data_IF_459447748293
#
_entry.id   IF_459447748293
#
_cell.length_a   1.000
_cell.length_b   1.000
_cell.length_c   1.000
_cell.angle_alpha   90.00
_cell.angle_beta   90.00
_cell.angle_gamma   90.00
#
_symmetry.space_group_name_H-M   'P 1'
#
loop_
_entity.id
_entity.type
_entity.pdbx_description
1 polymer ?
#
# COMPACT_ATOMS: atom_id res chain seq x y z
N UNK A 1 -11.11 23.96 62.56
CA UNK A 1 -10.20 23.80 62.00
C UNK A 1 -10.47 22.08 61.47
N UNK A 2 -10.36 21.34 59.77
CA UNK A 2 -10.57 20.13 58.97
C UNK A 2 -11.77 20.00 58.78
N UNK A 3 -11.79 20.38 57.30
CA UNK A 3 -13.11 19.47 56.21
C UNK A 3 -12.82 18.42 56.30
N UNK A 4 -13.82 17.57 55.88
CA UNK A 4 -14.17 15.98 55.65
C UNK A 4 -14.34 16.38 53.90
N UNK A 5 -13.84 15.30 53.39
CA UNK A 5 -13.29 15.89 51.75
C UNK A 5 -14.44 15.08 50.62
N UNK A 6 -15.00 15.51 49.76
CA UNK A 6 -15.65 15.34 48.50
C UNK A 6 -14.91 14.31 48.02
N UNK A 7 -14.78 13.22 47.86
CA UNK A 7 -14.47 12.44 46.51
C UNK A 7 -15.24 12.85 45.51
N UNK A 8 -14.20 13.53 44.30
CA UNK A 8 -14.96 13.33 43.38
C UNK A 8 -14.33 12.58 42.00
N UNK A 9 -14.97 11.23 41.59
CA UNK A 9 -14.00 10.60 40.57
C UNK A 9 -14.09 10.61 39.68
N UNK A 10 -13.09 11.33 39.22
CA UNK A 10 -12.31 11.89 38.19
C UNK A 10 -12.35 10.47 36.86
N UNK A 11 -13.51 10.58 36.48
CA UNK A 11 -13.47 9.72 35.00
C UNK A 11 -12.75 10.54 34.16
N UNK A 12 -11.86 10.22 33.95
CA UNK A 12 -11.01 10.81 33.41
C UNK A 12 -10.98 9.77 31.82
N UNK A 13 -12.67 9.98 31.08
CA UNK A 13 -12.57 9.92 29.84
C UNK A 13 -10.95 10.31 29.02
N UNK A 14 -10.34 9.25 28.34
CA UNK A 14 -9.05 9.25 27.78
C UNK A 14 -9.97 9.30 26.17
N UNK A 15 -10.42 10.37 25.76
CA UNK A 15 -11.11 10.55 24.27
C UNK A 15 -10.11 10.07 23.46
N UNK A 16 -9.68 8.62 22.87
CA UNK A 16 -8.92 8.35 21.63
C UNK A 16 -9.55 9.00 20.75
N UNK A 17 -8.38 9.85 20.19
CA UNK A 17 -8.54 10.34 18.55
C UNK A 17 -9.05 9.51 17.53
N UNK A 18 -10.53 10.02 17.09
CA UNK A 18 -10.93 9.44 16.01
C UNK A 18 -11.21 10.20 14.90
N UNK A 19 -10.96 9.88 13.49
CA UNK A 19 -11.19 10.08 12.49
C UNK A 19 -12.69 10.21 11.65
N UNK A 20 -12.95 11.48 11.58
CA UNK A 20 -14.38 11.74 10.87
C UNK A 20 -14.20 10.76 9.18
N UNK A 21 -15.29 10.85 8.83
CA UNK A 21 -15.86 10.12 7.28
C UNK A 21 -15.42 10.77 6.03
N UNK A 22 -15.53 12.44 6.44
CA UNK A 22 -14.35 13.85 5.87
C UNK A 22 -13.48 14.07 6.09
N UNK A 23 -12.75 13.70 6.92
CA UNK A 23 -10.94 13.69 7.00
C UNK A 23 -10.60 12.34 6.57
N UNK A 24 -11.12 11.13 7.06
CA UNK A 24 -10.79 10.06 5.75
C UNK A 24 -10.53 10.25 4.10
N UNK A 25 -11.66 10.60 3.86
CA UNK A 25 -11.72 10.60 2.10
C UNK A 25 -11.13 11.62 2.12
N UNK A 26 -10.65 12.86 2.53
CA UNK A 26 -9.82 13.91 2.21
C UNK A 26 -8.62 13.33 2.55
N UNK A 27 -7.90 12.63 3.31
CA UNK A 27 -6.18 11.64 3.76
C UNK A 27 -6.17 11.15 2.59
N UNK A 28 -6.93 9.97 2.37
CA UNK A 28 -7.34 9.53 1.15
C UNK A 28 -6.76 10.15 -0.43
N UNK A 29 -7.51 10.98 -0.83
CA UNK A 29 -7.37 11.89 -1.58
C UNK A 29 -6.22 12.54 -1.64
N UNK A 30 -5.27 12.84 -0.35
CA UNK A 30 -4.09 13.50 -0.47
C UNK A 30 -3.30 12.47 -0.73
N UNK A 31 -3.50 11.32 -0.19
CA UNK A 31 -2.56 10.20 -0.89
C UNK A 31 -2.54 9.86 -2.30
N UNK A 32 -3.97 10.06 -2.56
CA UNK A 32 -4.08 9.76 -4.38
C UNK A 32 -3.29 11.16 -4.84
N UNK A 33 -3.56 12.34 -4.29
CA UNK A 33 -2.33 12.93 -5.46
C UNK A 33 -1.01 12.94 -5.36
N UNK A 34 -0.41 12.88 -4.00
CA UNK A 34 0.95 12.40 -3.61
C UNK A 34 1.65 10.95 -4.63
N UNK A 35 0.75 9.77 -4.86
CA UNK A 35 1.24 8.61 -5.73
C UNK A 35 0.64 9.20 -7.19
N UNK A 36 0.15 9.91 -7.59
CA UNK A 36 -0.52 10.44 -9.07
C UNK A 36 1.23 11.48 -9.33
N UNK A 37 1.64 12.22 -8.22
CA UNK A 37 3.38 13.20 -8.15
C UNK A 37 4.14 12.19 -8.58
N UNK A 38 4.48 10.89 -7.36
CA UNK A 38 5.20 10.09 -7.29
C UNK A 38 5.21 9.44 -8.86
N UNK A 39 4.02 8.64 -9.50
CA UNK A 39 4.21 8.47 -10.72
C UNK A 39 4.77 9.43 -11.51
N UNK A 40 4.57 10.54 -11.56
CA UNK A 40 5.04 11.54 -12.20
C UNK A 40 6.31 11.51 -12.90
N UNK A 41 7.07 11.79 -11.61
CA UNK A 41 8.50 11.45 -11.73
C UNK A 41 9.30 10.16 -11.74
N UNK A 42 8.54 9.13 -11.52
CA UNK A 42 9.21 7.76 -12.15
C UNK A 42 9.04 7.91 -13.96
N UNK A 43 8.19 8.54 -14.67
CA UNK A 43 7.81 8.20 -16.14
C UNK A 43 8.74 9.72 -16.73
N UNK A 44 9.35 10.61 -15.73
CA UNK A 44 9.88 11.59 -16.30
C UNK A 44 11.47 10.67 -16.17
N UNK A 45 11.94 10.10 -15.10
CA UNK A 45 13.26 8.94 -15.35
C UNK A 45 13.01 7.80 -16.48
N UNK A 46 11.95 7.78 -16.90
CA UNK A 46 11.51 6.57 -18.01
C UNK A 46 12.03 7.36 -18.95
N UNK A 47 11.19 8.65 -19.11
CA UNK A 47 11.49 9.69 -20.69
C UNK A 47 12.99 10.20 -20.65
N UNK A 48 13.49 10.49 -19.93
CA UNK A 48 14.91 11.11 -19.82
C UNK A 48 16.13 10.46 -19.38
N UNK A 49 15.87 9.72 -18.85
CA UNK A 49 17.17 8.37 -18.22
C UNK A 49 17.94 9.77 -17.41
N UNK A 50 17.26 11.03 -16.78
CA UNK A 50 17.88 11.87 -15.87
C UNK A 50 17.55 10.72 -14.46
N UNK A 51 18.48 10.89 -13.62
CA UNK A 51 18.66 10.12 -11.85
C UNK A 51 18.09 11.79 -11.11
N UNK A 52 17.87 12.84 -11.40
CA UNK A 52 17.90 14.18 -10.59
C UNK A 52 16.33 13.66 -9.75
N UNK A 53 15.16 12.79 -10.04
CA UNK A 53 13.98 13.17 -9.38
C UNK A 53 14.12 11.82 -8.28
N UNK A 54 15.06 10.95 -8.67
CA UNK A 54 14.83 9.37 -7.75
C UNK A 54 15.14 10.06 -5.72
N UNK A 55 15.52 11.20 -5.54
CA UNK A 55 15.73 11.56 -4.20
C UNK A 55 13.80 11.96 -3.62
N UNK A 56 13.55 12.43 -4.62
CA UNK A 56 11.82 13.32 -4.62
C UNK A 56 11.11 11.76 -4.99
N UNK A 57 11.16 10.88 -5.69
CA UNK A 57 10.70 9.57 -5.34
C UNK A 57 10.72 8.93 -4.01
N UNK A 58 11.81 8.66 -3.04
CA UNK A 58 12.14 8.32 -2.16
C UNK A 58 11.52 8.55 -1.24
N UNK A 59 11.07 10.53 -1.19
CA UNK A 59 10.47 11.07 -0.15
C UNK A 59 8.95 10.84 -0.73
N UNK A 60 8.82 11.41 -1.57
CA UNK A 60 7.31 10.93 -2.11
C UNK A 60 6.83 9.32 -1.24
N UNK A 61 7.41 8.45 -1.56
CA UNK A 61 7.01 6.85 -0.93
C UNK A 61 7.22 7.23 0.63
N UNK A 62 8.65 7.75 1.21
CA UNK A 62 8.52 7.52 2.97
C UNK A 62 7.31 8.62 3.31
N UNK A 63 6.87 9.94 2.38
CA UNK A 63 5.43 10.90 2.79
C UNK A 63 4.32 9.75 3.21
N UNK A 64 4.01 9.69 1.92
CA UNK A 64 2.98 8.57 2.21
C UNK A 64 2.81 7.26 3.06
N UNK A 65 3.92 6.69 3.39
CA UNK A 65 3.88 5.54 4.33
C UNK A 65 3.85 6.29 5.57
N UNK A 66 4.55 7.20 6.05
CA UNK A 66 4.12 8.34 7.49
C UNK A 66 2.84 8.69 7.51
N UNK A 67 2.08 9.38 6.60
CA UNK A 67 0.65 9.90 6.66
C UNK A 67 -0.39 8.58 6.85
N UNK A 68 0.05 7.65 5.99
CA UNK A 68 -0.68 6.19 5.92
C UNK A 68 -0.67 5.89 7.57
N UNK A 69 0.51 5.55 8.10
CA UNK A 69 0.96 5.31 9.43
C UNK A 69 0.19 6.24 10.14
N UNK A 70 0.22 7.45 10.09
CA UNK A 70 -0.36 8.13 11.54
C UNK A 70 -1.82 7.98 11.22
N UNK A 71 -2.65 8.18 9.64
CA UNK A 71 -3.52 7.78 10.07
C UNK A 71 -4.53 6.41 10.60
N UNK A 72 -3.76 5.59 10.53
CA UNK A 72 -3.83 3.94 11.15
C UNK A 72 -4.24 4.34 12.65
N UNK A 73 -3.45 5.09 13.52
CA UNK A 73 -3.37 5.18 14.66
C UNK A 73 -4.73 6.21 14.91
N UNK A 74 -5.27 6.65 14.24
CA UNK A 74 -6.96 7.28 14.69
C UNK A 74 -7.77 6.39 14.30
N UNK A 75 -7.74 6.21 12.58
CA UNK A 75 -8.83 5.19 11.69
C UNK A 75 -9.25 4.12 12.47
N UNK A 76 -8.13 3.16 13.67
CA UNK A 76 -8.76 2.07 14.79
C UNK A 76 -9.54 2.60 15.75
N UNK A 77 -10.36 3.23 15.74
CA UNK A 77 -10.70 4.07 16.75
C UNK A 77 -12.55 4.59 16.27
N UNK A 78 -12.04 4.50 14.84
CA UNK A 78 -13.50 5.28 14.48
C UNK A 78 -14.75 4.52 13.87
N UNK A 79 -15.54 4.59 14.61
CA UNK A 79 -16.85 3.03 14.32
C UNK A 79 -17.14 3.14 13.03
N UNK A 80 -17.81 2.01 12.70
CA UNK A 80 -18.07 2.21 11.37
C UNK A 80 -19.66 3.13 11.11
N UNK A 81 -19.16 3.21 9.68
CA UNK A 81 -19.85 4.12 9.25
C UNK A 81 -21.61 3.64 8.75
N UNK A 82 -22.47 4.19 9.21
CA UNK A 82 -23.71 4.05 9.37
C UNK A 82 -24.29 4.93 8.00
N UNK A 83 -24.35 6.14 7.71
CA UNK A 83 -24.55 7.17 7.24
C UNK A 83 -24.12 6.19 5.80
N UNK A 84 -25.13 6.51 4.28
CA UNK A 84 -24.99 5.84 3.56
C UNK A 84 -24.26 6.89 2.66
N UNK A 85 -24.34 8.53 2.78
CA UNK A 85 -23.30 9.13 1.97
C UNK A 85 -21.98 9.25 2.73
N UNK A 86 -21.59 8.96 3.94
CA UNK A 86 -20.56 9.07 4.48
C UNK A 86 -19.49 8.22 3.83
N UNK A 87 -20.38 6.95 3.53
CA UNK A 87 -19.82 5.28 3.29
C UNK A 87 -19.57 5.81 1.87
N UNK A 88 -20.13 6.08 0.91
CA UNK A 88 -19.49 6.58 -0.43
C UNK A 88 -18.80 7.64 -0.20
N UNK A 89 -18.41 8.67 0.16
CA UNK A 89 -17.48 9.62 0.39
C UNK A 89 -16.40 8.90 0.61
N UNK A 90 -16.50 8.14 1.59
CA UNK A 90 -14.84 7.07 2.24
C UNK A 90 -14.93 6.48 1.02
N UNK A 91 -15.11 5.66 0.74
CA UNK A 91 -15.63 5.14 -0.63
C UNK A 91 -14.40 5.37 -1.79
N UNK A 92 -15.04 6.81 -2.36
CA UNK A 92 -14.41 7.37 -3.83
C UNK A 92 -12.95 7.58 -3.00
N UNK A 93 -12.63 8.79 -1.61
CA UNK A 93 -11.38 8.53 -1.33
C UNK A 93 -10.58 7.33 -1.78
N UNK A 94 -11.06 6.30 -0.93
CA UNK A 94 -10.34 4.74 -1.25
C UNK A 94 -10.04 4.57 -2.48
N UNK A 95 -11.03 4.78 -2.97
CA UNK A 95 -10.58 4.11 -4.77
C UNK A 95 -9.62 5.05 -5.96
N UNK A 96 -10.24 6.37 -5.41
CA UNK A 96 -9.07 7.75 -5.72
C UNK A 96 -7.50 7.20 -5.44
N UNK A 97 -7.16 6.77 -4.05
CA UNK A 97 -6.22 6.31 -3.73
C UNK A 97 -5.14 4.94 -4.08
N UNK A 98 -6.50 3.86 -4.43
CA UNK A 98 -6.35 2.56 -4.92
C UNK A 98 -6.06 2.91 -6.36
N UNK A 99 -6.72 3.81 -7.27
CA UNK A 99 -6.28 3.91 -8.94
C UNK A 99 -4.96 4.57 -8.56
N UNK A 100 -4.48 5.48 -7.62
CA UNK A 100 -3.01 6.15 -7.92
C UNK A 100 -1.92 4.95 -7.65
N UNK A 101 -2.25 4.21 -6.58
CA UNK A 101 -0.82 2.98 -6.67
C UNK A 101 -1.16 2.20 -7.81
N UNK A 102 -1.91 1.78 -8.08
CA UNK A 102 -2.42 0.78 -9.72
C UNK A 102 -1.24 1.35 -10.82
N UNK A 103 -1.30 3.11 -10.82
CA UNK A 103 -0.77 3.54 -11.79
C UNK A 103 0.71 3.74 -11.44
N UNK A 104 1.18 4.23 -10.19
CA UNK A 104 2.40 4.00 -9.58
C UNK A 104 2.96 2.89 -9.90
N UNK A 105 2.17 1.89 -9.13
CA UNK A 105 3.14 0.29 -9.63
C UNK A 105 3.05 0.10 -10.69
N UNK A 106 1.97 0.36 -11.95
CA UNK A 106 2.40 0.22 -13.18
C UNK A 106 3.75 1.08 -13.89
N UNK A 107 3.84 2.24 -13.01
CA UNK A 107 5.08 3.19 -13.75
C UNK A 107 6.50 2.20 -13.05
N UNK A 108 6.35 1.83 -11.90
CA UNK A 108 7.35 1.19 -11.56
C UNK A 108 8.06 0.35 -12.40
N UNK A 109 6.88 -0.53 -12.50
CA UNK A 109 6.99 -2.00 -13.33
C UNK A 109 7.38 -1.80 -14.82
N UNK A 110 6.48 -0.83 -15.35
CA UNK A 110 7.19 -0.40 -16.91
C UNK A 110 8.73 0.12 -16.83
N UNK A 111 8.71 1.20 -16.22
CA UNK A 111 10.34 1.88 -16.19
C UNK A 111 11.13 0.95 -15.28
N UNK A 112 11.04 0.09 -14.96
CA UNK A 112 12.17 -0.61 -13.89
C UNK A 112 13.29 -1.03 -14.33
N UNK A 113 13.54 -1.65 -16.02
CA UNK A 113 14.89 -1.22 -16.94
C UNK A 113 15.76 -0.22 -16.69
N UNK A 114 14.67 1.07 -16.90
CA UNK A 114 15.60 2.53 -16.99
C UNK A 114 16.58 3.02 -15.28
N UNK A 115 15.21 2.05 -14.50
CA UNK A 115 15.99 2.98 -12.90
C UNK A 115 16.57 2.12 -12.74
N UNK A 116 16.58 0.28 -12.68
CA UNK A 116 18.21 -0.11 -12.89
C UNK A 116 19.26 0.31 -13.58
N UNK A 117 19.17 0.74 -14.47
CA UNK A 117 20.30 1.27 -15.06
C UNK A 117 20.82 2.27 -14.59
N UNK A 118 20.04 3.27 -13.84
CA UNK A 118 20.59 4.45 -13.31
C UNK A 118 22.03 4.38 -12.59
N UNK A 119 21.38 3.74 -10.78
CA UNK A 119 22.75 2.56 -10.53
C UNK A 119 22.21 1.69 -9.44
N UNK A 120 23.50 1.39 -8.89
CA UNK A 120 23.17 -0.09 -7.83
C UNK A 120 22.63 0.26 -6.81
N UNK A 121 22.30 1.75 -6.34
CA UNK A 121 21.11 1.81 -5.01
C UNK A 121 20.49 1.71 -5.32
N UNK A 122 19.59 2.71 -6.28
CA UNK A 122 17.85 2.79 -7.16
C UNK A 122 17.82 1.40 -6.88
N UNK A 123 18.89 0.69 -8.09
CA UNK A 123 18.27 -1.32 -7.74
C UNK A 123 17.82 -1.83 -6.66
N UNK A 124 18.78 -1.39 -5.74
CA UNK A 124 18.03 -2.32 -4.54
C UNK A 124 17.30 -1.59 -3.70
N UNK A 125 17.13 -0.37 -3.12
CA UNK A 125 16.52 0.62 -2.76
C UNK A 125 14.91 0.66 -2.82
N UNK A 126 14.54 0.99 -4.17
CA UNK A 126 13.76 1.01 -4.63
C UNK A 126 12.88 0.03 -4.42
N UNK A 127 12.67 -1.15 -4.57
CA UNK A 127 12.13 -2.53 -4.29
C UNK A 127 11.74 -2.50 -2.55
N UNK A 128 12.99 -2.31 -2.43
CA UNK A 128 12.80 -1.99 -0.53
C UNK A 128 11.73 -1.52 -0.62
N UNK A 129 11.68 -0.03 -0.86
CA UNK A 129 10.77 1.69 -0.46
C UNK A 129 9.11 0.99 -1.08
N UNK A 130 9.53 0.49 -2.28
CA UNK A 130 7.78 -0.44 -2.77
C UNK A 130 6.83 -1.19 -1.86
N UNK A 131 7.97 -2.07 -1.43
CA UNK A 131 7.72 -3.05 -0.13
C UNK A 131 7.19 -2.60 1.16
N UNK A 132 7.89 -1.47 1.43
CA UNK A 132 7.49 -1.14 3.04
C UNK A 132 6.27 -0.11 2.96
N UNK A 133 6.26 0.63 1.35
CA UNK A 133 4.61 1.21 0.94
C UNK A 133 3.50 0.20 1.18
N UNK A 134 4.00 -0.57 0.13
CA UNK A 134 2.50 -2.14 0.37
C UNK A 134 1.90 -2.22 1.97
N UNK A 135 3.44 -2.72 2.70
CA UNK A 135 3.02 -3.21 4.06
C UNK A 135 2.30 -2.14 4.85
N UNK A 136 2.38 -0.68 4.70
CA UNK A 136 1.69 0.14 5.35
C UNK A 136 0.02 0.79 4.59
N UNK A 137 0.54 0.60 3.50
CA UNK A 137 -1.21 0.24 2.81
C UNK A 137 -2.09 -0.62 3.20
N UNK A 138 -1.28 -1.65 2.96
CA UNK A 138 -2.34 -2.82 3.50
C UNK A 138 -2.95 -3.17 4.45
N UNK A 139 -1.71 -2.81 5.96
CA UNK A 139 -2.14 -2.49 7.56
C UNK A 139 -3.80 -1.04 7.16
N UNK A 140 -3.17 -0.33 6.51
CA UNK A 140 -3.96 1.09 5.95
C UNK A 140 -5.94 0.63 5.46
N UNK A 141 -5.83 -0.51 4.85
CA UNK A 141 -6.89 -0.02 3.62
C UNK A 141 -7.39 -1.57 4.95
N UNK A 142 -6.54 -2.49 5.90
CA UNK A 142 -7.19 -3.37 6.17
C UNK A 142 -8.24 -2.62 7.56
N UNK A 143 -8.06 -1.29 7.46
CA UNK A 143 -8.38 -0.75 8.37
C UNK A 143 -9.93 0.25 8.05
N UNK A 144 -9.79 0.43 7.19
CA UNK A 144 -10.68 1.47 6.28
C UNK A 144 -11.81 0.62 6.15
N UNK A 145 -11.11 -0.46 5.57
CA UNK A 145 -12.27 -1.72 5.21
C UNK A 145 -13.43 -2.01 6.29
N UNK A 146 -12.94 -1.93 7.54
CA UNK A 146 -13.58 -2.42 8.65
C UNK A 146 -14.36 -1.11 9.36
N UNK A 147 -14.84 0.07 8.55
CA UNK A 147 -15.48 0.87 8.76
C UNK A 147 -16.74 1.06 8.11
N UNK A 148 -16.41 0.11 6.86
CA UNK A 148 -17.40 -0.22 6.07
C UNK A 148 -18.15 -1.08 6.54
N UNK A 149 -19.89 -0.88 6.84
CA UNK A 149 -20.97 -2.19 7.00
C UNK A 149 -20.45 -3.83 6.51
N UNK A 150 -20.79 -5.03 7.06
CA UNK A 150 -19.79 -5.74 6.46
C UNK A 150 -20.85 -6.62 5.52
N UNK A 151 -22.28 -5.99 5.18
CA UNK A 151 -22.94 -6.39 3.89
C UNK A 151 -23.29 -5.25 3.10
N UNK A 152 -22.67 -4.24 3.09
CA UNK A 152 -22.30 -3.03 2.62
C UNK A 152 -21.71 -3.55 1.10
N UNK A 153 -22.01 -3.08 0.30
CA UNK A 153 -21.38 -3.15 -1.00
C UNK A 153 -20.11 -2.69 -1.53
N UNK A 154 -19.68 -1.61 -0.47
CA UNK A 154 -18.36 -0.81 -0.40
C UNK A 154 -17.33 -1.89 0.11
N UNK A 155 -17.90 -2.65 1.54
CA UNK A 155 -16.69 -3.54 1.96
C UNK A 155 -16.36 -4.55 0.85
N UNK A 156 -17.31 -4.82 0.07
CA UNK A 156 -16.89 -6.28 -0.92
C UNK A 156 -15.91 -5.45 -1.98
N UNK A 157 -16.46 -4.69 -2.23
CA UNK A 157 -15.62 -3.14 -3.20
C UNK A 157 -14.36 -2.98 -2.96
N UNK A 158 -14.24 -2.85 -1.85
CA UNK A 158 -13.03 -1.97 -1.42
C UNK A 158 -12.04 -3.17 -1.00
N UNK A 159 -12.26 -4.38 -0.99
CA UNK A 159 -11.53 -5.78 -0.43
C UNK A 159 -11.05 -6.24 -1.90
N UNK A 160 -12.10 -6.54 -2.95
CA UNK A 160 -11.68 -6.94 -4.31
C UNK A 160 -10.33 -5.52 -4.60
N UNK A 161 -10.58 -4.49 -4.85
CA UNK A 161 -9.64 -3.20 -5.24
C UNK A 161 -8.42 -3.61 -4.29
N UNK A 162 -8.41 -4.00 -2.91
CA UNK A 162 -7.25 -4.05 -2.25
C UNK A 162 -6.14 -5.22 -2.50
N UNK A 163 -7.09 -6.63 -3.27
CA UNK A 163 -6.25 -7.20 -3.86
C UNK A 163 -5.54 -6.95 -5.12
N UNK A 164 -6.45 -6.35 -5.97
CA UNK A 164 -5.48 -6.00 -6.97
C UNK A 164 -4.85 -5.22 -7.22
N UNK A 165 -4.57 -4.33 -5.43
CA UNK A 165 -3.12 -3.54 -5.25
C UNK A 165 -2.14 -4.18 -4.97
N UNK A 166 -2.43 -5.61 -4.51
CA UNK A 166 -1.43 -6.40 -4.00
C UNK A 166 -0.29 -6.99 -5.00
N UNK A 167 -1.39 -7.58 -5.85
CA UNK A 167 -1.00 -7.65 -7.36
C UNK A 167 -0.35 -6.81 -8.04
N UNK A 168 -0.52 -5.62 -8.27
CA UNK A 168 0.39 -4.45 -8.72
C UNK A 168 1.61 -4.08 -7.66
N UNK A 169 1.72 -3.89 -6.78
CA UNK A 169 2.93 -3.91 -5.86
C UNK A 169 3.78 -5.59 -6.10
N UNK A 170 3.25 -6.69 -6.35
CA UNK A 170 4.44 -7.51 -6.36
C UNK A 170 4.75 -7.66 -7.66
N UNK A 171 3.80 -6.73 -9.20
CA UNK A 171 4.36 -6.75 -10.01
C UNK A 171 5.17 -5.96 -10.35
N UNK A 172 5.09 -4.87 -9.64
CA UNK A 172 5.99 -3.57 -9.62
C UNK A 172 7.59 -4.34 -8.75
N UNK A 173 7.58 -4.53 -8.13
CA UNK A 173 8.82 -5.17 -7.21
C UNK A 173 9.30 -6.61 -8.38
N UNK A 174 8.93 -7.16 -8.61
CA UNK A 174 9.08 -8.64 -9.34
C UNK A 174 10.12 -8.01 -10.82
N UNK A 175 9.56 -6.84 -11.52
CA UNK A 175 10.24 -5.87 -12.32
C UNK A 175 11.34 -5.62 -12.23
N UNK A 176 12.06 -5.30 -10.79
CA UNK A 176 13.34 -5.74 -10.66
C UNK A 176 14.09 -6.34 -10.25
N UNK A 177 13.55 -7.65 -10.27
CA UNK A 177 14.00 -8.87 -9.66
C UNK A 177 14.56 -9.55 -11.08
N UNK A 178 13.29 -9.23 -12.40
CA UNK A 178 14.06 -9.39 -13.41
C UNK A 178 15.47 -9.04 -14.17
N UNK A 179 16.26 -9.85 -14.04
CA UNK A 179 17.27 -9.79 -14.31
C UNK A 179 17.31 -9.22 -16.04
N UNK A 180 18.19 -8.58 -16.44
CA UNK A 180 18.90 -8.17 -18.12
C UNK A 180 18.91 -9.54 -19.03
N UNK A 181 18.04 -10.11 -18.82
CA UNK A 181 17.60 -11.52 -19.99
C UNK A 181 17.26 -10.57 -21.41
N UNK A 182 17.85 -9.89 -22.10
CA UNK A 182 17.22 -9.37 -23.42
C UNK A 182 15.85 -10.05 -24.03
N UNK A 183 15.40 -9.17 -24.95
CA UNK A 183 13.97 -9.59 -26.01
C UNK A 183 14.76 -10.19 -26.81
N UNK A 184 15.02 -11.81 -26.46
CA UNK A 184 15.45 -12.32 -27.74
C UNK A 184 15.30 -13.87 -27.53
N UNK A 185 13.81 -14.54 -27.69
CA UNK A 185 13.49 -15.63 -28.19
C UNK A 185 13.89 -16.40 -26.95
N UNK A 186 12.52 -16.10 -25.93
CA UNK A 186 12.63 -16.91 -24.80
C UNK A 186 11.57 -18.25 -25.79
N UNK A 187 12.62 -19.36 -25.83
CA UNK A 187 11.94 -20.36 -26.18
C UNK A 187 12.16 -21.51 -25.10
N UNK A 188 10.34 -22.00 -24.74
CA UNK A 188 10.46 -22.28 -23.09
C UNK A 188 10.76 -24.01 -23.10
N UNK A 189 11.82 -23.98 -22.72
CA UNK A 189 11.66 -25.96 -22.41
C UNK A 189 10.80 -26.45 -21.17
N UNK A 190 9.72 -26.84 -21.47
CA UNK A 190 8.87 -27.48 -20.57
C UNK A 190 9.55 -27.65 -19.32
N UNK A 191 9.07 -27.00 -18.55
CA UNK A 191 9.36 -26.96 -16.77
C UNK A 191 8.52 -28.41 -15.94
N UNK A 192 9.83 -29.38 -16.21
CA UNK A 192 9.37 -31.17 -15.45
C UNK A 192 8.51 -30.41 -14.40
N UNK A 193 7.49 -31.16 -14.11
CA UNK A 193 7.03 -31.29 -13.19
C UNK A 193 7.52 -31.97 -12.31
N UNK A 194 8.24 -31.48 -10.91
CA UNK A 194 8.79 -32.30 -10.20
C UNK A 194 7.95 -32.08 -8.56
N UNK A 195 6.63 -32.84 -8.89
CA UNK A 195 5.65 -32.68 -7.92
C UNK A 195 6.47 -33.16 -5.96
N UNK A 196 6.49 -32.06 -5.37
CA UNK A 196 6.60 -31.85 -4.17
C UNK A 196 6.43 -33.39 -3.65
N UNK A 197 5.84 -34.04 -3.75
CA UNK A 197 5.25 -35.60 -3.11
C UNK A 197 6.45 -36.25 -3.64
N UNK A 198 7.31 -36.41 -4.22
CA UNK A 198 8.87 -37.10 -4.41
C UNK A 198 9.75 -37.45 -3.10
N UNK A 199 9.26 -36.08 -2.83
CA UNK A 199 10.61 -35.52 -1.38
C UNK A 199 10.36 -35.84 0.28
N UNK A 200 8.94 -37.46 0.58
CA UNK A 200 8.82 -37.64 1.61
C UNK A 200 9.15 -38.75 1.35
N UNK A 201 9.32 -39.79 0.47
CA UNK A 201 9.45 -41.09 0.46
C UNK A 201 10.64 -41.92 0.49
N UNK A 202 11.72 -40.97 0.84
CA UNK A 202 13.34 -41.27 0.95
C UNK A 202 13.52 -41.05 2.68
N UNK A 203 12.52 -41.34 3.41
CA UNK A 203 13.01 -41.17 5.12
C UNK A 203 11.97 -42.61 5.43
N UNK A 204 11.81 -43.56 4.78
CA UNK A 204 10.80 -44.62 5.64
C UNK A 204 11.52 -46.16 4.47
N UNK A 205 12.36 -46.90 4.59
CA UNK A 205 12.90 -47.90 4.38
C UNK A 205 14.24 -48.43 4.68
N UNK A 206 14.20 -49.47 6.53
CA UNK A 206 14.83 -50.54 6.88
C UNK A 206 16.27 -50.24 6.51
#
# INVERSE_FOLDING_TARGET
MFSFVVALCLYTHWAVAALTSGEIANSLNELAQQGFAAKALVLEIDSTADAGPIPDIYTAIDTMVVVVLTDINFVVNTPIITDQAEQQDVYEGYSNFVQSLFELMDAFSSSAAQLKSINQTTKNTLPSEIRILQSAVDAYFYNIIGLFPANSSYNAQANNQKAQVDTHCFQAVWAFDLGYHNASQVNYPARRNNSLHSRWMKRGSL
#
